data_IF_883397190062
#
_entry.id   IF_883397190062
#
_cell.length_a   1.000
_cell.length_b   1.000
_cell.length_c   1.000
_cell.angle_alpha   90.00
_cell.angle_beta   90.00
_cell.angle_gamma   90.00
#
_symmetry.space_group_name_H-M   'P 1'
#
loop_
_entity.id
_entity.type
_entity.pdbx_description
1 polymer ?
#
# COMPACT_ATOMS: atom_id res chain seq x y z
N UNK A 1 -27.45 21.58 -16.51
CA UNK A 1 -26.44 21.26 -16.19
C UNK A 1 -25.22 20.38 -16.94
N UNK A 2 -24.08 20.21 -16.77
CA UNK A 2 -23.01 19.87 -17.62
C UNK A 2 -23.37 18.03 -17.30
N UNK A 3 -23.36 17.31 -18.44
CA UNK A 3 -23.12 15.99 -18.38
C UNK A 3 -22.10 15.25 -17.61
N UNK A 4 -21.04 15.93 -17.53
CA UNK A 4 -19.74 15.52 -17.04
C UNK A 4 -19.45 16.93 -15.91
N UNK A 5 -19.08 16.55 -14.63
CA UNK A 5 -18.29 17.80 -13.87
C UNK A 5 -17.16 16.76 -13.28
N UNK A 6 -15.82 17.60 -13.97
CA UNK A 6 -14.73 17.35 -13.58
C UNK A 6 -13.83 18.01 -12.61
N UNK A 7 -13.28 17.51 -12.05
CA UNK A 7 -12.33 18.10 -10.67
C UNK A 7 -10.73 17.50 -10.83
N UNK A 8 -9.85 18.25 -10.46
CA UNK A 8 -8.38 17.99 -10.08
C UNK A 8 -8.07 17.70 -8.73
N UNK A 9 -7.88 16.16 -8.76
CA UNK A 9 -7.59 16.18 -7.25
C UNK A 9 -6.46 16.16 -7.48
N UNK A 10 -5.43 17.42 -6.13
CA UNK A 10 -4.35 17.74 -5.33
C UNK A 10 -3.59 16.86 -4.13
N UNK A 11 -3.27 15.67 -4.03
CA UNK A 11 -2.87 15.26 -3.01
C UNK A 11 -1.95 15.58 -2.14
N UNK A 12 -1.83 15.99 -0.79
CA UNK A 12 -0.77 15.80 -0.18
C UNK A 12 -0.89 14.63 0.96
N UNK A 13 0.28 13.81 1.31
CA UNK A 13 0.63 13.11 2.05
C UNK A 13 1.15 12.91 3.48
N UNK A 14 0.45 13.67 4.43
CA UNK A 14 0.69 13.92 5.77
C UNK A 14 1.46 12.47 6.38
N UNK A 15 1.55 11.36 6.17
CA UNK A 15 2.41 10.36 6.44
C UNK A 15 2.94 9.58 5.45
N UNK A 16 3.85 8.76 5.77
CA UNK A 16 4.57 7.53 4.59
C UNK A 16 3.05 6.78 4.14
N UNK A 17 2.38 6.49 2.89
CA UNK A 17 1.45 5.80 2.30
C UNK A 17 2.16 4.82 1.65
N UNK A 18 1.51 3.59 1.73
CA UNK A 18 1.80 1.97 0.93
C UNK A 18 0.83 2.00 0.24
N UNK A 19 0.76 1.43 -0.78
CA UNK A 19 -0.49 0.90 -1.79
C UNK A 19 -0.15 -0.23 -2.08
N UNK A 20 0.22 -1.56 -1.65
CA UNK A 20 0.54 -2.72 -2.47
C UNK A 20 0.45 -3.00 -3.97
N UNK A 21 1.60 -3.33 -4.61
CA UNK A 21 0.89 -4.15 -6.13
C UNK A 21 1.61 -5.40 -6.59
N UNK A 22 1.18 -5.88 -5.12
CA UNK A 22 2.26 -7.64 -4.74
C UNK A 22 3.27 -7.61 -5.73
N UNK A 23 3.94 -6.56 -5.90
CA UNK A 23 5.37 -7.15 -5.97
C UNK A 23 6.60 -6.46 -5.06
N UNK A 24 7.31 -6.99 -4.96
CA UNK A 24 8.09 -7.21 -4.03
C UNK A 24 9.64 -6.58 -4.94
N UNK A 25 10.81 -5.68 -4.27
CA UNK A 25 11.94 -5.77 -4.18
C UNK A 25 12.62 -7.18 -3.82
N UNK A 26 12.82 -8.11 -4.57
CA UNK A 26 13.92 -9.18 -4.06
C UNK A 26 15.05 -9.34 -3.66
N UNK A 27 15.42 -9.61 -2.48
CA UNK A 27 16.84 -9.63 -2.18
C UNK A 27 17.81 -9.83 -2.90
N UNK A 28 17.56 -10.72 -3.71
CA UNK A 28 18.50 -11.16 -5.22
C UNK A 28 18.83 -9.89 -6.02
N UNK A 29 17.81 -8.88 -6.32
CA UNK A 29 17.54 -8.03 -7.25
C UNK A 29 18.30 -6.61 -7.01
N UNK A 30 18.29 -6.50 -5.41
CA UNK A 30 18.87 -5.10 -4.89
C UNK A 30 20.12 -5.34 -3.69
N UNK A 31 20.92 -4.34 -3.83
CA UNK A 31 21.82 -4.26 -2.38
C UNK A 31 21.73 -2.67 -2.02
N UNK A 32 21.78 -2.81 -0.62
CA UNK A 32 21.68 -1.92 0.22
C UNK A 32 23.38 -1.44 0.52
N UNK A 33 23.45 -0.20 0.14
CA UNK A 33 25.16 0.30 0.38
C UNK A 33 24.68 1.90 1.01
N UNK A 34 25.35 1.90 2.33
CA UNK A 34 25.39 3.19 3.24
C UNK A 34 23.41 3.72 3.14
N UNK A 35 22.69 4.69 2.73
CA UNK A 35 21.16 4.90 3.26
C UNK A 35 20.63 4.88 1.71
N UNK A 36 21.11 3.98 1.07
CA UNK A 36 20.67 3.55 -0.54
C UNK A 36 19.96 2.56 -0.61
N UNK A 37 19.14 1.67 -1.39
CA UNK A 37 19.03 0.52 -1.57
C UNK A 37 19.06 0.84 -3.28
N UNK A 38 19.99 0.10 -4.02
CA UNK A 38 20.07 -0.12 -5.37
C UNK A 38 19.63 -1.26 -5.94
N UNK A 39 18.86 -1.29 -6.94
CA UNK A 39 17.90 -2.30 -7.53
C UNK A 39 18.85 -2.63 -8.74
N UNK A 40 18.99 -4.27 -9.73
CA UNK A 40 19.52 -4.08 -10.45
C UNK A 40 18.67 -5.16 -11.35
N UNK A 41 18.70 -5.10 -12.25
CA UNK A 41 18.27 -6.62 -13.04
C UNK A 41 19.44 -8.05 -13.04
N UNK A 42 18.70 -9.18 -13.14
CA UNK A 42 19.55 -10.14 -13.15
C UNK A 42 20.88 -9.99 -14.50
N UNK A 43 20.09 -9.62 -15.14
CA UNK A 43 20.76 -9.24 -16.90
C UNK A 43 22.25 -8.28 -16.56
N UNK A 44 21.68 -6.95 -15.45
CA UNK A 44 23.01 -6.00 -15.70
C UNK A 44 23.78 -6.69 -14.44
N UNK A 45 23.24 -7.52 -13.60
CA UNK A 45 24.20 -8.06 -12.56
C UNK A 45 25.30 -8.67 -12.92
N UNK A 46 24.72 -9.78 -14.34
CA UNK A 46 25.57 -10.48 -14.92
C UNK A 46 26.02 -10.03 -15.82
N UNK A 47 26.89 -8.67 -16.32
CA UNK A 47 27.13 -8.00 -17.33
C UNK A 47 28.83 -7.66 -16.38
N UNK A 48 28.07 -7.25 -15.19
CA UNK A 48 29.33 -6.77 -14.37
C UNK A 48 30.57 -7.64 -13.69
N UNK A 49 29.80 -9.25 -13.84
CA UNK A 49 30.50 -9.98 -13.61
C UNK A 49 31.59 -10.57 -14.63
N UNK A 50 32.84 -10.94 -14.10
CA UNK A 50 33.85 -11.45 -14.79
C UNK A 50 33.23 -12.78 -15.17
N UNK A 51 33.93 -13.84 -16.19
CA UNK A 51 33.87 -15.43 -16.43
C UNK A 51 34.04 -16.43 -15.41
N UNK A 52 35.13 -15.73 -14.68
CA UNK A 52 35.11 -17.01 -13.14
C UNK A 52 34.33 -16.38 -11.96
N UNK A 53 33.89 -15.09 -12.33
CA UNK A 53 32.70 -14.45 -11.23
C UNK A 53 31.54 -15.24 -11.41
N UNK A 54 30.87 -15.27 -13.01
CA UNK A 54 29.71 -16.07 -13.53
C UNK A 54 29.64 -17.57 -13.25
N UNK A 55 30.95 -18.02 -13.27
CA UNK A 55 30.88 -19.37 -12.86
C UNK A 55 30.57 -19.57 -11.69
N UNK A 56 31.40 -19.04 -10.53
CA UNK A 56 30.98 -18.78 -9.40
C UNK A 56 29.62 -18.75 -8.80
N UNK A 57 28.91 -17.96 -9.32
CA UNK A 57 27.49 -17.46 -9.08
C UNK A 57 26.35 -18.86 -9.98
N UNK A 58 26.91 -19.11 -11.16
CA UNK A 58 26.12 -20.42 -11.51
C UNK A 58 26.25 -21.61 -10.40
N UNK A 59 27.31 -21.95 -10.18
CA UNK A 59 28.04 -23.26 -9.20
C UNK A 59 26.97 -22.60 -7.52
N UNK A 60 26.95 -21.25 -7.50
CA UNK A 60 25.65 -21.55 -6.31
C UNK A 60 24.24 -21.63 -6.64
N UNK A 61 23.74 -21.39 -7.77
CA UNK A 61 22.12 -21.79 -8.43
C UNK A 61 22.25 -22.59 -8.91
N UNK A 62 23.34 -23.71 -9.10
CA UNK A 62 23.21 -24.74 -9.79
C UNK A 62 22.86 -25.99 -8.74
N UNK A 63 22.55 -25.41 -7.30
CA UNK A 63 22.71 -26.11 -6.01
C UNK A 63 20.78 -25.94 -6.05
N UNK A 64 20.59 -26.79 -5.06
CA UNK A 64 19.19 -27.23 -4.41
C UNK A 64 18.10 -25.83 -4.45
N UNK A 65 17.58 -25.42 -4.89
CA UNK A 65 16.93 -23.92 -4.48
C UNK A 65 16.06 -23.88 -3.43
N UNK A 66 16.38 -23.42 -2.62
CA UNK A 66 16.76 -23.35 -0.84
C UNK A 66 16.84 -21.78 -0.29
N UNK A 67 16.34 -22.37 0.80
CA UNK A 67 17.26 -20.79 1.34
C UNK A 67 18.57 -20.21 1.60
N UNK A 68 19.41 -21.41 1.62
CA UNK A 68 20.86 -21.66 1.80
C UNK A 68 21.60 -21.08 0.47
N UNK A 69 20.84 -21.25 -0.45
CA UNK A 69 21.07 -21.13 -2.09
C UNK A 69 21.21 -19.50 -1.99
N UNK A 70 19.55 -19.10 -1.60
CA UNK A 70 19.38 -17.34 -1.75
C UNK A 70 20.35 -16.86 -0.72
N UNK A 71 20.52 -16.97 0.26
CA UNK A 71 21.72 -16.19 1.43
C UNK A 71 22.98 -16.18 0.51
N UNK A 72 23.39 -17.20 -0.16
CA UNK A 72 24.88 -17.25 -0.86
C UNK A 72 24.87 -16.60 -2.21
N UNK A 73 23.72 -16.14 -3.18
CA UNK A 73 23.55 -15.39 -4.15
C UNK A 73 23.68 -14.16 -3.37
N UNK A 74 22.74 -13.69 -2.45
CA UNK A 74 23.06 -12.42 -1.62
C UNK A 74 24.16 -12.04 -1.12
N UNK A 75 24.56 -12.55 -0.45
CA UNK A 75 26.28 -12.84 0.29
C UNK A 75 27.75 -12.43 -1.06
N UNK A 76 26.78 -13.18 -2.15
CA UNK A 76 27.43 -13.04 -3.61
C UNK A 76 27.49 -11.53 -4.32
N UNK A 77 26.54 -11.08 -4.06
CA UNK A 77 26.44 -9.49 -4.63
C UNK A 77 26.32 -8.55 -3.48
N UNK A 78 26.26 -8.89 -2.70
CA UNK A 78 26.84 -7.88 -1.49
C UNK A 78 28.15 -7.62 -1.42
N UNK A 79 29.26 -8.90 -1.65
CA UNK A 79 30.62 -8.51 -1.72
C UNK A 79 31.17 -8.10 -2.95
N UNK A 80 29.97 -7.31 -4.14
CA UNK A 80 30.45 -6.75 -5.57
C UNK A 80 29.78 -5.65 -5.74
N UNK A 81 28.93 -5.58 -4.49
CA UNK A 81 28.00 -3.56 -4.38
C UNK A 81 28.24 -3.16 -5.45
N UNK A 82 29.41 -2.73 -5.07
CA UNK A 82 30.30 -0.87 -5.53
C UNK A 82 30.19 -1.60 -7.10
N UNK A 83 30.71 -2.79 -7.71
CA UNK A 83 30.07 -2.90 -9.58
C UNK A 83 28.90 -2.84 -9.94
N UNK A 84 27.95 -3.52 -8.91
CA UNK A 84 26.47 -3.43 -8.89
C UNK A 84 25.46 -1.83 -8.92
N UNK A 85 26.29 -0.86 -7.92
CA UNK A 85 25.39 0.52 -7.95
C UNK A 85 25.95 0.92 -9.53
N UNK A 86 27.12 0.70 -10.23
CA UNK A 86 27.44 1.20 -11.11
C UNK A 86 26.08 1.11 -12.35
N UNK A 87 25.34 -0.33 -12.40
CA UNK A 87 24.68 -0.87 -13.10
C UNK A 87 23.29 -0.94 -12.36
N UNK A 88 23.14 -0.24 -11.21
CA UNK A 88 21.38 0.12 -10.85
C UNK A 88 20.28 0.80 -11.67
N UNK A 89 19.55 0.31 -12.15
CA UNK A 89 18.55 0.97 -12.65
C UNK A 89 17.96 1.96 -12.18
N UNK A 90 17.52 1.47 -10.66
CA UNK A 90 16.75 2.63 -9.45
C UNK A 90 17.53 2.37 -8.30
N UNK A 91 17.33 3.67 -7.76
CA UNK A 91 17.58 3.63 -6.42
C UNK A 91 16.38 4.15 -5.64
N UNK A 92 16.61 3.97 -4.33
CA UNK A 92 15.36 4.44 -3.17
C UNK A 92 16.58 4.80 -1.68
N UNK A 93 15.69 5.83 -1.32
CA UNK A 93 16.56 5.89 0.13
C UNK A 93 15.74 4.97 1.03
N UNK A 94 16.81 4.50 2.00
CA UNK A 94 16.14 3.67 3.17
C UNK A 94 16.75 4.56 4.65
N UNK A 95 16.41 3.92 5.82
CA UNK A 95 16.57 4.66 7.40
C UNK A 95 17.58 3.98 7.54
N UNK A 96 18.62 4.79 8.24
CA UNK A 96 19.91 3.98 9.08
C UNK A 96 19.06 2.59 9.74
N UNK A 97 18.20 2.43 10.33
CA UNK A 97 17.88 1.23 10.47
C UNK A 97 17.90 0.20 10.27
N UNK A 98 17.12 0.56 8.50
CA UNK A 98 17.08 -0.26 7.41
C UNK A 98 18.54 -1.05 6.88
N UNK A 99 18.91 0.08 7.01
CA UNK A 99 20.52 -0.42 6.38
C UNK A 99 21.15 -1.24 7.61
N UNK A 100 21.10 -1.20 8.57
CA UNK A 100 21.95 -1.74 9.41
C UNK A 100 20.98 -3.17 10.00
N UNK A 101 20.17 -3.28 9.68
CA UNK A 101 19.38 -4.21 9.69
C UNK A 101 19.62 -5.34 8.69
N UNK A 102 19.59 -4.62 7.04
CA UNK A 102 20.00 -5.66 6.40
C UNK A 102 21.86 -5.89 6.21
N UNK A 103 22.82 -4.91 6.57
CA UNK A 103 24.16 -5.40 6.99
C UNK A 103 24.05 -6.55 8.05
N UNK A 104 23.57 -6.85 9.20
CA UNK A 104 23.18 -7.83 9.93
C UNK A 104 22.93 -8.73 9.56
N UNK A 105 22.25 -9.17 8.17
CA UNK A 105 21.63 -10.11 7.80
C UNK A 105 21.73 -10.56 6.47
N UNK A 106 22.42 -9.40 5.87
CA UNK A 106 23.17 -10.15 4.33
C UNK A 106 23.89 -11.26 4.64
N UNK A 107 24.02 -12.11 3.75
CA UNK A 107 24.93 -13.40 3.59
C UNK A 107 24.48 -14.26 4.65
N UNK A 108 23.85 -13.79 6.10
CA UNK A 108 24.10 -14.87 7.19
C UNK A 108 23.02 -15.25 7.26
N UNK A 109 23.28 -16.74 8.16
CA UNK A 109 22.38 -17.74 8.40
C UNK A 109 20.86 -17.07 9.79
N UNK A 110 20.13 -17.16 9.21
CA UNK A 110 18.76 -16.45 10.25
C UNK A 110 18.98 -17.26 11.35
N UNK A 111 19.04 -17.37 12.34
CA UNK A 111 19.23 -18.12 13.37
C UNK A 111 18.25 -18.81 13.63
N UNK A 112 17.97 -20.13 14.01
CA UNK A 112 16.67 -20.68 13.81
C UNK A 112 16.38 -20.50 15.83
N UNK A 113 15.78 -19.19 16.01
CA UNK A 113 14.81 -19.05 17.54
C UNK A 113 14.75 -20.42 17.66
N UNK A 114 15.20 -21.13 18.91
CA UNK A 114 15.12 -22.02 19.32
C UNK A 114 13.28 -22.11 19.95
N UNK A 115 13.07 -23.71 18.92
CA UNK A 115 11.59 -23.78 20.02
C UNK A 115 10.11 -23.31 18.90
N UNK A 116 10.02 -21.68 18.04
CA UNK A 116 9.56 -21.78 17.69
C UNK A 116 9.87 -21.72 16.14
N UNK A 117 8.70 -21.96 15.20
CA UNK A 117 8.45 -22.16 13.59
C UNK A 117 9.47 -21.06 13.24
N UNK A 118 10.27 -21.65 12.53
CA UNK A 118 11.17 -20.03 12.03
C UNK A 118 10.84 -19.08 11.55
N UNK A 119 11.00 -17.96 12.01
CA UNK A 119 10.10 -16.22 11.20
C UNK A 119 11.27 -16.20 10.45
N UNK A 120 11.69 -16.72 8.60
CA UNK A 120 12.18 -16.22 8.57
C UNK A 120 12.24 -14.91 7.77
N UNK A 121 12.53 -13.73 8.41
CA UNK A 121 12.16 -12.37 7.86
C UNK A 121 13.14 -11.73 6.64
N UNK A 122 12.73 -12.46 5.76
CA UNK A 122 13.66 -12.63 4.26
C UNK A 122 13.22 -11.20 4.04
N UNK A 123 14.64 -10.60 3.60
CA UNK A 123 14.96 -9.21 3.33
C UNK A 123 14.11 -8.32 2.08
N UNK A 124 12.57 -9.16 1.61
CA UNK A 124 11.92 -8.74 0.71
C UNK A 124 11.46 -7.51 1.25
N UNK A 125 11.38 -6.99 0.46
CA UNK A 125 10.36 -5.18 0.63
C UNK A 125 9.23 -5.32 -0.51
N UNK A 126 8.36 -5.08 0.13
CA UNK A 126 6.92 -5.11 -0.73
C UNK A 126 6.77 -3.27 -1.64
N UNK A 127 6.62 -3.20 -2.31
CA UNK A 127 6.73 -2.24 -3.58
C UNK A 127 5.13 -1.69 -3.50
N UNK A 128 5.27 -0.27 -3.24
CA UNK A 128 4.03 0.54 -3.49
C UNK A 128 3.68 0.52 -5.12
N UNK A 129 2.19 0.84 -5.50
CA UNK A 129 2.03 1.07 -6.53
C UNK A 129 2.87 1.73 -7.10
N UNK A 130 3.42 1.49 -8.72
CA UNK A 130 4.40 2.56 -9.45
C UNK A 130 4.21 1.70 -11.00
N UNK A 131 4.60 3.07 -11.71
CA UNK A 131 4.14 3.56 -13.17
C UNK A 131 5.36 2.39 -13.84
N UNK A 132 5.25 1.29 -14.44
CA UNK A 132 6.39 0.50 -15.23
C UNK A 132 7.50 1.37 -15.88
N UNK A 133 7.17 2.25 -16.63
CA UNK A 133 8.23 2.95 -17.12
C UNK A 133 8.51 3.42 -16.78
N UNK A 134 8.05 4.96 -15.93
CA UNK A 134 9.00 6.04 -15.22
C UNK A 134 9.59 5.86 -14.22
N UNK A 135 8.90 4.38 -13.29
CA UNK A 135 8.99 3.73 -12.19
C UNK A 135 8.84 4.67 -10.82
N UNK A 136 8.05 5.70 -11.23
CA UNK A 136 7.12 6.19 -9.99
C UNK A 136 5.99 5.99 -9.66
N UNK A 137 6.00 6.18 -7.82
CA UNK A 137 4.52 5.83 -7.34
C UNK A 137 3.49 6.38 -8.18
N UNK A 138 2.59 5.78 -7.89
CA UNK A 138 0.78 6.37 -8.22
C UNK A 138 -0.38 5.65 -7.39
N UNK A 139 -0.93 6.46 -7.04
CA UNK A 139 -2.20 6.12 -6.16
C UNK A 139 -3.27 5.51 -7.12
N UNK A 140 -3.59 3.96 -7.30
CA UNK A 140 -4.60 4.08 -7.24
C UNK A 140 -6.09 4.36 -7.81
N UNK A 141 -6.56 4.82 -8.75
CA UNK A 141 -8.15 5.21 -8.31
C UNK A 141 -8.95 4.73 -7.62
N UNK A 142 -8.81 3.09 -8.01
CA UNK A 142 -9.77 2.06 -6.93
C UNK A 142 -9.42 2.08 -5.58
N UNK A 143 -8.13 2.82 -5.22
CA UNK A 143 -8.19 2.58 -4.36
C UNK A 143 -8.26 3.49 -2.89
N UNK A 144 -8.01 5.27 -3.74
CA UNK A 144 -8.63 6.67 -3.63
C UNK A 144 -10.67 5.85 -3.17
N UNK A 145 -10.97 5.37 -4.25
CA UNK A 145 -12.38 5.41 -4.65
C UNK A 145 -12.75 4.31 -3.72
N UNK A 146 -12.24 3.48 -3.46
CA UNK A 146 -12.52 2.16 -1.58
C UNK A 146 -12.45 3.49 -0.58
N UNK A 147 -11.39 4.11 -0.42
CA UNK A 147 -11.56 5.20 0.70
C UNK A 147 -12.79 5.86 0.52
N UNK A 148 -13.02 6.89 -0.27
CA UNK A 148 -14.01 7.96 -0.37
C UNK A 148 -15.54 6.95 -0.44
N UNK A 149 -15.94 5.57 -1.29
CA UNK A 149 -16.94 4.66 -0.92
C UNK A 149 -16.85 4.41 0.84
N UNK A 150 -15.67 4.11 1.78
CA UNK A 150 -16.07 3.85 3.33
C UNK A 150 -16.58 4.78 3.75
N UNK A 151 -16.25 6.26 3.75
CA UNK A 151 -16.99 7.43 3.98
C UNK A 151 -18.58 7.47 3.57
N UNK A 152 -18.50 7.40 2.81
CA UNK A 152 -20.03 7.41 1.90
C UNK A 152 -21.52 6.57 2.20
N UNK A 153 -20.65 5.06 2.79
CA UNK A 153 -20.67 4.24 3.46
C UNK A 153 -21.19 4.32 4.71
N UNK A 154 -20.39 4.90 5.51
CA UNK A 154 -20.63 5.62 6.98
C UNK A 154 -21.61 6.59 6.87
N UNK A 155 -21.40 7.72 5.96
CA UNK A 155 -22.66 8.28 5.73
C UNK A 155 -24.11 8.20 5.72
N UNK A 156 -23.92 7.76 5.03
CA UNK A 156 -25.35 6.68 5.15
C UNK A 156 -25.66 5.63 5.97
N UNK A 157 -25.05 4.91 6.63
CA UNK A 157 -25.36 4.17 8.13
C UNK A 157 -25.53 5.46 8.96
N UNK A 158 -25.17 6.78 9.25
CA UNK A 158 -24.80 7.57 10.23
C UNK A 158 -24.71 6.87 11.49
N UNK A 159 -23.14 6.41 11.53
CA UNK A 159 -22.33 5.67 12.58
C UNK A 159 -23.20 4.33 13.16
N UNK A 160 -24.65 4.08 12.75
CA UNK A 160 -25.16 2.97 13.76
C UNK A 160 -24.63 1.86 13.57
N UNK A 161 -24.82 0.84 14.49
CA UNK A 161 -23.87 -0.37 14.73
C UNK A 161 -24.92 -1.52 13.64
N UNK A 162 -24.02 -2.46 13.61
CA UNK A 162 -24.34 -3.61 12.60
C UNK A 162 -25.72 -3.83 14.01
N UNK A 163 -26.82 -3.77 12.93
CA UNK A 163 -28.16 -4.89 13.70
C UNK A 163 -27.70 -5.86 13.51
N UNK A 164 -27.27 -6.97 12.76
CA UNK A 164 -26.95 -8.03 12.33
C UNK A 164 -25.30 -8.34 12.64
N UNK A 165 -24.98 -8.94 13.57
CA UNK A 165 -23.17 -9.05 13.24
C UNK A 165 -22.54 -10.12 12.51
N UNK A 166 -24.12 -10.90 11.98
CA UNK A 166 -23.37 -11.90 10.91
C UNK A 166 -23.90 -11.51 9.48
N UNK A 167 -24.24 -10.26 9.45
CA UNK A 167 -24.45 -9.64 8.05
C UNK A 167 -23.65 -9.46 6.77
N UNK A 168 -22.95 -9.84 6.16
CA UNK A 168 -21.75 -9.85 4.96
C UNK A 168 -21.90 -8.35 4.83
N UNK A 169 -20.82 -8.44 4.34
CA UNK A 169 -19.93 -6.94 3.83
C UNK A 169 -20.60 -6.07 2.38
N UNK A 170 -20.95 -7.35 1.62
CA UNK A 170 -21.39 -6.90 0.48
C UNK A 170 -23.13 -6.74 0.50
N UNK A 171 -23.81 -7.73 1.11
CA UNK A 171 -25.19 -7.94 1.92
C UNK A 171 -25.32 -6.13 2.62
N UNK A 172 -24.53 -5.55 3.51
CA UNK A 172 -24.71 -4.52 4.15
C UNK A 172 -24.43 -3.05 2.77
N UNK A 173 -23.29 -3.45 2.25
CA UNK A 173 -23.16 -1.99 1.02
C UNK A 173 -24.28 -2.01 0.38
N UNK A 174 -24.69 -3.50 -0.31
CA UNK A 174 -26.02 -3.33 -1.18
C UNK A 174 -27.39 -2.62 -0.68
N UNK A 175 -27.69 -2.92 1.04
CA UNK A 175 -28.41 -2.77 1.74
C UNK A 175 -28.74 -0.84 1.57
N UNK A 176 -27.31 -0.32 2.38
CA UNK A 176 -27.26 0.76 2.30
C UNK A 176 -27.34 1.53 0.73
N UNK A 177 -26.65 1.59 -0.26
CA UNK A 177 -26.66 2.06 -1.05
C UNK A 177 -27.61 1.64 -2.28
N UNK A 178 -28.91 1.25 -1.30
CA UNK A 178 -30.01 0.45 -2.31
C UNK A 178 -30.41 0.33 -3.66
N UNK A 179 -28.95 -1.10 -3.59
CA UNK A 179 -28.82 -1.47 -4.80
C UNK A 179 -29.18 -3.12 -4.89
N UNK A 180 -29.51 -3.83 -3.72
CA UNK A 180 -29.98 -5.07 -3.40
C UNK A 180 -30.95 -4.96 -4.22
N UNK A 181 -30.54 -6.34 -4.78
CA UNK A 181 -31.68 -7.17 -5.18
C UNK A 181 -33.25 -7.78 -4.61
N UNK A 182 -34.17 -7.24 -5.45
CA UNK A 182 -35.30 -7.96 -4.85
C UNK A 182 -35.92 -9.14 -5.05
N UNK A 183 -35.67 -9.45 -6.00
CA UNK A 183 -35.52 -10.98 -5.95
C UNK A 183 -34.30 -12.11 -5.56
N UNK A 184 -34.79 -12.85 -4.12
CA UNK A 184 -33.50 -13.23 -3.99
C UNK A 184 -33.53 -14.84 -3.93
N UNK A 185 -34.24 -15.22 -5.14
CA UNK A 185 -33.98 -16.56 -5.59
C UNK A 185 -32.80 -16.93 -6.56
N UNK A 186 -32.27 -15.31 -7.06
CA UNK A 186 -31.18 -15.13 -8.17
C UNK A 186 -30.10 -15.18 -7.06
N UNK A 187 -29.13 -16.26 -7.07
CA UNK A 187 -28.02 -16.24 -6.44
C UNK A 187 -26.66 -15.40 -7.03
N UNK A 188 -26.92 -14.22 -7.45
CA UNK A 188 -25.93 -13.18 -7.62
C UNK A 188 -25.65 -11.94 -6.92
N UNK A 189 -24.26 -11.08 -7.25
CA UNK A 189 -24.74 -9.54 -6.65
C UNK A 189 -25.67 -9.10 -7.01
N UNK A 190 -25.63 -8.04 -5.98
CA UNK A 190 -26.98 -7.15 -6.32
C UNK A 190 -26.84 -6.23 -7.41
N UNK A 191 -27.89 -5.28 -7.96
CA UNK A 191 -27.99 -4.65 -9.12
C UNK A 191 -26.93 -3.29 -8.90
N UNK A 192 -25.71 -3.91 -9.48
CA UNK A 192 -24.38 -2.89 -9.73
C UNK A 192 -24.56 -1.91 -10.50
N UNK A 193 -25.90 -1.72 -11.40
CA UNK A 193 -25.89 -0.96 -12.30
C UNK A 193 -26.45 0.29 -11.76
N UNK A 194 -27.05 -0.17 -10.32
CA UNK A 194 -27.83 1.04 -9.52
C UNK A 194 -26.83 1.70 -8.44
N UNK A 195 -25.33 0.79 -8.43
CA UNK A 195 -24.30 1.38 -7.04
C UNK A 195 -24.27 2.87 -7.53
N UNK A 196 -24.01 4.20 -6.53
CA UNK A 196 -23.75 5.35 -6.76
C UNK A 196 -22.53 5.48 -7.24
N UNK A 197 -21.50 4.34 -6.46
CA UNK A 197 -20.42 4.60 -7.06
C UNK A 197 -19.95 5.21 -8.58
N UNK A 198 -20.84 4.23 -9.62
CA UNK A 198 -20.68 4.12 -10.77
C UNK A 198 -20.74 5.70 -11.47
N UNK A 199 -21.26 6.75 -10.71
CA UNK A 199 -21.18 8.50 -10.64
C UNK A 199 -20.12 8.69 -10.16
N UNK A 200 -19.33 7.79 -9.74
CA UNK A 200 -17.76 8.66 -9.70
C UNK A 200 -16.91 7.96 -9.82
N UNK A 201 -16.11 8.61 -10.86
CA UNK A 201 -14.97 8.47 -11.64
C UNK A 201 -13.79 8.63 -10.94
N UNK A 202 -12.63 7.77 -10.94
CA UNK A 202 -11.18 8.47 -10.47
C UNK A 202 -10.16 7.88 -11.24
N UNK A 203 -9.54 8.77 -11.60
CA UNK A 203 -8.17 8.35 -12.69
C UNK A 203 -7.37 7.56 -11.45
N UNK A 204 -6.39 7.33 -11.81
CA UNK A 204 -5.27 7.48 -11.01
C UNK A 204 -4.23 8.08 -10.68
N UNK A 205 -3.74 8.75 -9.22
CA UNK A 205 -2.76 9.81 -9.03
C UNK A 205 -1.42 10.09 -9.42
N UNK A 206 -1.03 10.51 -10.20
CA UNK A 206 0.84 10.13 -10.80
C UNK A 206 1.36 11.07 -9.56
N UNK A 207 2.54 11.31 -9.48
CA UNK A 207 3.45 11.63 -9.01
C UNK A 207 4.29 12.63 -9.69
N UNK A 208 3.58 14.19 -9.09
CA UNK A 208 4.31 15.55 -9.74
C UNK A 208 5.08 16.00 -9.28
N UNK A 209 5.83 15.84 -8.54
CA UNK A 209 6.99 16.63 -7.61
C UNK A 209 8.27 16.46 -7.80
N UNK A 210 8.82 17.60 -7.93
CA UNK A 210 10.57 17.30 -8.94
C UNK A 210 11.48 17.57 -7.39
N UNK A 211 10.74 17.41 -5.86
CA UNK A 211 11.33 17.42 -4.63
C UNK A 211 11.44 16.23 -4.39
N UNK A 212 12.52 16.22 -3.34
CA UNK A 212 13.19 14.93 -2.96
C UNK A 212 12.58 13.30 -3.53
N UNK A 213 13.06 12.38 -2.84
CA UNK A 213 12.92 10.91 -3.17
C UNK A 213 11.38 10.99 -3.07
N UNK A 214 10.90 10.57 -4.59
CA UNK A 214 9.49 9.80 -4.71
C UNK A 214 8.85 8.66 -3.57
N UNK A 215 9.82 8.11 -3.11
CA UNK A 215 9.63 6.64 -2.79
C UNK A 215 10.63 6.80 -1.56
N UNK A 216 10.47 6.30 -0.24
CA UNK A 216 11.36 5.62 1.06
C UNK A 216 11.26 4.42 0.97
N UNK A 217 12.32 3.22 1.89
CA UNK A 217 11.80 2.03 2.48
C UNK A 217 11.26 2.92 3.95
N UNK A 218 10.04 1.70 4.57
CA UNK A 218 9.94 2.19 6.10
C UNK A 218 9.91 0.36 6.78
N UNK A 219 9.63 0.80 7.72
CA UNK A 219 9.31 -0.54 8.46
C UNK A 219 7.53 -0.03 8.85
N UNK A 220 7.16 -1.58 8.42
CA UNK A 220 5.98 -1.72 8.63
C UNK A 220 5.68 -2.02 10.60
N UNK A 221 5.34 -1.44 11.04
CA UNK A 221 4.76 -1.25 12.99
C UNK A 221 3.94 -1.82 13.65
N UNK A 222 3.96 -2.44 13.74
CA UNK A 222 2.49 -2.74 14.77
C UNK A 222 2.75 -2.69 16.35
N UNK A 223 1.53 -1.49 16.89
CA UNK A 223 1.89 -1.12 18.29
C UNK A 223 0.06 -1.34 18.36
N UNK A 224 0.43 -1.56 19.72
CA UNK A 224 -0.84 -1.69 20.44
C UNK A 224 -1.20 -0.60 20.98
N UNK A 225 -2.80 -0.59 21.17
CA UNK A 225 -3.07 1.11 21.74
C UNK A 225 -3.09 1.14 23.07
N UNK A 226 -2.77 0.16 23.94
CA UNK A 226 -2.64 0.00 25.15
C UNK A 226 -2.20 -0.36 26.17
N UNK A 227 -1.60 0.08 27.18
CA UNK A 227 -0.35 -0.25 27.97
C UNK A 227 -0.84 -1.63 28.82
N UNK A 228 -0.26 -2.56 29.07
CA UNK A 228 -0.33 -3.62 30.09
C UNK A 228 -0.66 -3.17 31.26
N UNK A 229 -1.12 -4.14 32.11
CA UNK A 229 -1.39 -3.58 33.48
C UNK A 229 -0.63 -2.85 34.52
N UNK A 230 0.77 -3.35 33.53
CA UNK A 230 1.93 -3.31 34.64
C UNK A 230 2.51 -2.04 34.02
N UNK A 231 1.49 -0.47 33.25
CA UNK A 231 2.04 0.41 32.52
C UNK A 231 3.37 0.27 31.57
N UNK A 232 3.71 -0.83 31.60
CA UNK A 232 4.54 -1.30 30.35
C UNK A 232 3.64 -1.33 29.06
N UNK A 233 4.19 -0.52 28.10
CA UNK A 233 3.83 -1.00 26.26
C UNK A 233 3.55 -2.46 26.10
N UNK A 234 2.16 -2.47 25.73
CA UNK A 234 1.98 -4.51 25.39
C UNK A 234 3.05 -4.83 24.12
N UNK A 235 3.88 -5.65 24.15
CA UNK A 235 4.06 -5.34 22.60
C UNK A 235 3.45 -6.54 21.70
N UNK A 236 3.42 -6.09 20.88
CA UNK A 236 2.57 -6.73 19.96
C UNK A 236 3.36 -7.96 19.36
N UNK A 237 2.78 -9.51 19.49
CA UNK A 237 3.19 -10.95 19.14
C UNK A 237 4.33 -10.15 17.75
N UNK A 238 4.27 -9.48 17.06
CA UNK A 238 4.82 -8.82 16.05
C UNK A 238 6.71 -8.54 16.27
N UNK A 239 6.34 -7.40 16.97
CA UNK A 239 7.64 -6.71 17.90
C UNK A 239 8.24 -7.82 18.98
N UNK A 240 6.93 -8.71 19.65
CA UNK A 240 8.13 -9.69 20.56
C UNK A 240 8.93 -10.63 19.65
N UNK A 241 8.37 -11.13 18.74
CA UNK A 241 8.84 -12.06 17.34
C UNK A 241 9.91 -11.14 17.04
N UNK A 242 10.42 -9.94 16.83
CA UNK A 242 11.13 -9.17 15.70
C UNK A 242 10.88 -9.09 14.35
N UNK A 243 9.76 -9.53 14.26
CA UNK A 243 9.09 -9.57 12.95
C UNK A 243 8.79 -7.98 12.29
N UNK A 244 9.26 -7.43 11.29
CA UNK A 244 9.49 -6.31 10.57
C UNK A 244 9.50 -6.68 9.29
N UNK A 245 8.44 -6.06 8.91
CA UNK A 245 8.01 -6.14 7.42
C UNK A 245 8.59 -4.78 6.45
N UNK A 246 9.22 -5.19 5.82
CA UNK A 246 9.82 -3.83 4.93
C UNK A 246 8.73 -3.20 3.50
N UNK A 247 8.35 -2.01 4.01
CA UNK A 247 7.41 -2.02 2.34
C UNK A 247 8.29 -0.06 2.06
N UNK A 248 7.96 0.06 0.78
CA UNK A 248 8.43 0.82 -0.18
C UNK A 248 6.80 2.00 0.15
N UNK A 249 7.35 3.00 0.52
CA UNK A 249 5.98 4.01 0.69
C UNK A 249 6.51 5.48 -0.21
N UNK A 250 5.57 6.00 -0.18
CA UNK A 250 5.29 8.01 -0.61
C UNK A 250 5.80 7.89 0.73
N UNK A 251 6.55 9.42 0.72
CA UNK A 251 6.83 10.35 1.41
C UNK A 251 5.92 10.55 2.34
N UNK A 252 5.94 11.02 3.97
CA UNK A 252 5.02 11.67 4.77
C UNK A 252 5.37 13.22 4.29
N UNK A 253 4.73 14.35 4.37
CA UNK A 253 5.00 15.92 4.29
C UNK A 253 5.33 16.53 3.40
N UNK A 254 4.57 15.45 1.96
CA UNK A 254 4.86 16.34 0.57
C UNK A 254 3.55 16.65 0.05
N UNK A 255 4.05 18.14 0.07
CA UNK A 255 2.87 18.73 -0.36
C UNK A 255 2.05 18.80 -1.94
N UNK A 256 0.93 18.43 -2.60
CA UNK A 256 0.40 18.16 -3.34
C UNK A 256 1.63 17.53 -4.46
N UNK A 257 2.10 16.29 -3.62
CA UNK A 257 3.31 15.32 -4.76
C UNK A 257 2.37 14.39 -5.19
N UNK A 258 1.28 14.12 -5.70
CA UNK A 258 0.30 13.26 -6.45
C UNK A 258 -0.88 14.32 -7.07
N UNK A 259 -1.18 14.26 -8.30
CA UNK A 259 -2.16 14.49 -8.87
C UNK A 259 -3.22 13.94 -9.30
N UNK A 260 -4.23 13.32 -9.53
CA UNK A 260 -5.19 13.03 -10.48
C UNK A 260 -6.57 13.41 -10.57
N UNK A 261 -7.57 12.78 -11.02
CA UNK A 261 -9.23 13.42 -11.28
C UNK A 261 -10.17 12.85 -10.64
N UNK A 262 -11.10 13.69 -10.41
CA UNK A 262 -12.44 12.78 -10.51
C UNK A 262 -13.52 13.21 -11.04
N UNK A 263 -14.49 12.75 -11.56
CA UNK A 263 -15.27 12.83 -12.59
C UNK A 263 -16.63 12.71 -11.94
N UNK A 264 -17.82 13.73 -12.03
CA UNK A 264 -19.12 13.05 -11.47
C UNK A 264 -19.80 13.26 -12.52
N UNK A 265 -20.89 12.25 -13.05
CA UNK A 265 -21.85 11.63 -13.74
C UNK A 265 -23.37 12.28 -13.18
N UNK A 266 -23.35 13.48 -13.67
CA UNK A 266 -24.78 13.91 -13.78
C UNK A 266 -26.03 13.25 -15.45
N UNK A 267 -26.84 12.46 -13.91
CA UNK A 267 -27.85 11.71 -15.20
C UNK A 267 -29.37 12.35 -14.92
N UNK A 268 -29.79 13.61 -14.36
CA UNK A 268 -30.83 14.51 -14.53
C UNK A 268 -31.86 14.42 -15.41
N UNK A 269 -30.81 14.67 -16.49
CA UNK A 269 -31.41 14.98 -17.94
C UNK A 269 -31.82 13.35 -18.72
N UNK A 270 -31.47 12.39 -18.15
CA UNK A 270 -32.25 11.09 -17.90
C UNK A 270 -33.29 10.44 -18.30
N UNK A 271 -34.62 10.85 -19.04
CA UNK A 271 -35.67 10.64 -18.40
C UNK A 271 -35.88 9.09 -18.58
N UNK A 272 -35.40 8.24 -19.50
CA UNK A 272 -35.59 7.38 -20.03
C UNK A 272 -35.16 6.24 -19.21
N UNK A 273 -35.31 5.29 -18.50
CA UNK A 273 -34.84 4.03 -17.39
C UNK A 273 -34.27 4.63 -16.44
N UNK A 274 -35.09 5.63 -15.46
CA UNK A 274 -34.85 5.80 -14.46
C UNK A 274 -34.62 4.79 -12.80
N UNK A 275 -35.04 3.60 -13.46
CA UNK A 275 -35.16 2.41 -12.71
C UNK A 275 -33.95 1.76 -12.62
N UNK A 276 -33.29 2.18 -13.37
CA UNK A 276 -32.21 1.57 -13.78
C UNK A 276 -30.75 2.72 -13.31
N UNK A 277 -30.85 3.74 -12.49
CA UNK A 277 -30.10 4.87 -11.68
C UNK A 277 -30.11 4.70 -10.56
N UNK A 278 -28.96 5.07 -9.74
CA UNK A 278 -28.82 5.16 -8.57
C UNK A 278 -29.47 5.83 -8.36
N UNK A 279 -29.93 5.67 -7.20
CA UNK A 279 -31.57 6.74 -6.22
C UNK A 279 -31.04 7.76 -5.99
N UNK A 280 -31.90 8.59 -6.52
CA UNK A 280 -31.56 10.23 -6.41
C UNK A 280 -31.43 10.59 -4.99
N UNK A 281 -31.09 10.25 -4.04
CA UNK A 281 -30.73 10.49 -2.22
C UNK A 281 -29.20 10.04 -2.05
N UNK A 282 -28.90 9.44 -3.34
CA UNK A 282 -27.07 9.23 -3.51
C UNK A 282 -26.34 9.73 -4.90
N UNK A 283 -26.76 10.69 -5.54
CA UNK A 283 -26.40 11.56 -6.62
C UNK A 283 -25.81 12.84 -5.68
N UNK A 284 -24.33 12.31 -5.11
CA UNK A 284 -23.73 13.57 -4.55
C UNK A 284 -22.97 14.54 -5.46
N UNK A 285 -22.83 15.41 -4.71
CA UNK A 285 -21.95 16.69 -5.21
C UNK A 285 -20.10 16.22 -4.82
N UNK A 286 -19.36 17.38 -5.23
CA UNK A 286 -18.31 17.35 -4.89
C UNK A 286 -18.46 17.92 -3.09
N UNK A 287 -19.21 18.27 -3.02
CA UNK A 287 -18.95 18.95 -1.65
C UNK A 287 -19.43 17.97 -0.98
N UNK A 288 -20.57 17.29 -1.07
CA UNK A 288 -21.08 16.42 -0.27
C UNK A 288 -19.94 14.93 0.17
N UNK A 289 -19.66 14.81 -0.62
CA UNK A 289 -18.06 13.60 -0.96
C UNK A 289 -17.20 14.28 -0.09
N UNK A 290 -17.06 15.81 -0.02
CA UNK A 290 -16.28 16.22 0.88
C UNK A 290 -16.01 16.25 2.47
N UNK A 291 -17.56 16.40 2.30
CA UNK A 291 -17.55 16.55 3.84
C UNK A 291 -18.20 15.28 4.55
N UNK A 292 -18.67 14.14 3.80
CA UNK A 292 -18.66 12.50 4.21
C UNK A 292 -16.97 12.46 4.40
N UNK A 293 -16.03 12.46 3.34
CA UNK A 293 -15.14 11.55 4.05
C UNK A 293 -14.32 13.04 5.40
N UNK A 294 -14.40 14.28 5.27
CA UNK A 294 -13.84 14.59 6.51
C UNK A 294 -14.75 14.47 8.01
N UNK A 295 -16.18 14.24 7.74
CA UNK A 295 -17.10 13.53 8.71
C UNK A 295 -16.62 12.18 9.32
N UNK A 296 -15.97 11.30 8.59
CA UNK A 296 -15.54 10.05 9.03
C UNK A 296 -14.20 9.96 9.16
N UNK A 297 -13.26 10.77 8.28
CA UNK A 297 -12.09 10.78 8.58
C UNK A 297 -11.08 11.52 10.09
N UNK A 298 -11.45 12.76 10.07
CA UNK A 298 -11.26 14.13 10.27
C UNK A 298 -10.91 13.76 12.07
N UNK A 299 -11.99 13.21 12.22
CA UNK A 299 -11.96 12.50 14.36
C UNK A 299 -10.92 11.58 14.44
N UNK A 300 -11.15 10.58 13.40
CA UNK A 300 -10.34 9.24 13.36
C UNK A 300 -8.95 9.24 13.45
N UNK A 301 -8.44 10.62 12.44
CA UNK A 301 -7.12 11.08 12.41
C UNK A 301 -6.51 11.71 13.84
N UNK A 302 -7.43 12.94 14.17
CA UNK A 302 -7.18 13.55 15.64
C UNK A 302 -7.41 12.41 16.81
N UNK A 303 -7.67 11.58 16.84
CA UNK A 303 -8.08 10.78 17.95
C UNK A 303 -6.19 10.19 17.56
N UNK A 304 -6.55 9.51 16.82
CA UNK A 304 -4.72 8.49 16.56
C UNK A 304 -3.70 9.61 16.64
N UNK A 305 -3.72 10.95 16.43
CA UNK A 305 -2.36 11.58 16.42
C UNK A 305 -2.41 11.78 18.05
N UNK A 306 -3.75 12.38 18.84
CA UNK A 306 -3.57 12.21 20.88
C UNK A 306 -3.16 11.38 20.79
N UNK A 307 -3.27 9.97 20.41
CA UNK A 307 -2.77 8.52 20.62
C UNK A 307 -1.18 8.22 20.39
N UNK A 308 -1.28 8.35 19.49
CA UNK A 308 0.53 8.66 19.10
C UNK A 308 1.24 10.09 20.34
N UNK A 309 0.65 11.03 20.44
CA UNK A 309 1.62 11.53 21.65
C UNK A 309 1.48 11.50 22.55
N UNK A 310 0.34 10.24 23.32
CA UNK A 310 0.37 9.85 24.95
C UNK A 310 1.13 8.69 24.81
N UNK A 311 1.49 7.94 23.45
CA UNK A 311 1.98 7.10 23.65
C UNK A 311 3.96 7.73 23.48
N UNK A 312 4.06 8.66 23.17
CA UNK A 312 5.17 8.87 23.37
C UNK A 312 6.12 8.71 22.01
N UNK A 313 5.51 8.47 20.47
CA UNK A 313 5.66 8.72 19.69
C UNK A 313 5.82 9.46 18.91
#
# INVERSE_FOLDING_TARGET
MAFLQHHRLKITTLSPIHIGCNETYEPTNYVIDDDALYEFSPFDALQVLDADERKKLQAIVDRKPDEEMLKRVQGYFYQRRDALLAVSEHYLPVGEGIAALYNRRIGQIAQRESQHKGVINKLEIERTSYNSINRLPFFPGSSLKGAIRTALLDHVNQQQKLTDPREKNNELQQRLFDYAKRDKRKKSSGDMHKDPMRLISLADAHWQSSEGAASKIYFALNRKKYHAPNSRLRESTGEKDGVSQLVECVPALRYQCLEGSLSLHNVESVKRHHDKLPAEKFRWSITEIAQACNVFYLPQLEKERRLLEQLRY
#
